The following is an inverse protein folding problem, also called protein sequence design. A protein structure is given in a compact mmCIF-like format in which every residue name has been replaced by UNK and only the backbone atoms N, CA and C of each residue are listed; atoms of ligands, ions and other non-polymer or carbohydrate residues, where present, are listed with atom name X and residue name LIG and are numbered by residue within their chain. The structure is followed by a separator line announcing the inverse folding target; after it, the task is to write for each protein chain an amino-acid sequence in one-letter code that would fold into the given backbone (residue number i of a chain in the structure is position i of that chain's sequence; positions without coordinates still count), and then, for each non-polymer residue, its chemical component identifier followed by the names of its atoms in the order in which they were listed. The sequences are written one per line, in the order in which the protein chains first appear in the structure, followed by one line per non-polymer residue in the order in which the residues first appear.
data_IF_791196105297
#
_entry.id   IF_791196105297
#
_cell.length_a   1.000
_cell.length_b   1.000
_cell.length_c   1.000
_cell.angle_alpha   90.00
_cell.angle_beta   90.00
_cell.angle_gamma   90.00
#
_symmetry.space_group_name_H-M   'P 1'
#
loop_
_entity.id
_entity.type
_entity.pdbx_description
1 polymer ?
#
# COMPACT_ATOMS: atom_id res chain seq x y z
N UNK A 1 31.13 -2.23 5.83
CA UNK A 1 30.06 -2.19 5.08
C UNK A 1 30.45 -1.42 4.28
N UNK A 2 30.29 -1.89 2.43
CA UNK A 2 30.61 -0.95 1.69
C UNK A 2 29.19 -0.26 0.95
N UNK A 3 29.40 0.60 0.90
CA UNK A 3 28.02 1.73 0.60
C UNK A 3 28.02 1.69 -0.86
N UNK A 4 26.40 1.51 -1.21
CA UNK A 4 26.34 0.96 -2.68
C UNK A 4 26.65 2.49 -4.00
N UNK A 5 26.69 2.56 -5.12
CA UNK A 5 27.73 2.83 -5.60
C UNK A 5 28.88 2.51 -6.24
N UNK A 6 29.43 1.80 -5.45
CA UNK A 6 30.60 1.05 -6.28
C UNK A 6 30.44 -0.20 -6.16
N UNK A 7 29.31 -1.28 -5.88
CA UNK A 7 28.89 -2.84 -6.15
C UNK A 7 26.97 -1.93 -6.89
N UNK A 8 26.80 -2.67 -7.98
CA UNK A 8 25.04 -2.90 -8.08
C UNK A 8 24.70 -4.00 -7.45
N UNK A 9 23.73 -4.43 -6.90
CA UNK A 9 23.17 -6.03 -6.31
C UNK A 9 22.15 -6.14 -6.98
N UNK A 10 21.31 -6.98 -8.02
CA UNK A 10 20.10 -6.83 -8.61
C UNK A 10 19.14 -7.46 -7.64
N UNK A 11 18.32 -6.30 -7.33
CA UNK A 11 17.13 -6.38 -6.26
C UNK A 11 15.90 -6.79 -6.44
N UNK A 12 15.73 -7.85 -5.78
CA UNK A 12 14.66 -9.08 -6.04
C UNK A 12 13.36 -8.75 -5.07
N UNK A 13 12.64 -7.65 -4.79
CA UNK A 13 11.52 -7.49 -4.14
C UNK A 13 10.38 -8.66 -4.12
N UNK A 14 9.98 -8.82 -3.15
CA UNK A 14 8.86 -9.75 -2.98
C UNK A 14 7.23 -9.36 -2.65
N UNK A 15 6.29 -9.44 -3.85
CA UNK A 15 5.00 -9.38 -2.76
C UNK A 15 3.80 -10.68 -3.11
N UNK A 16 3.04 -10.27 -1.93
CA UNK A 16 2.04 -11.27 -2.24
C UNK A 16 0.75 -10.68 -1.71
N UNK A 17 -0.69 -11.08 -1.70
CA UNK A 17 -1.77 -10.16 -1.68
C UNK A 17 -2.63 -11.57 -1.91
N UNK A 18 -3.14 -11.78 -0.42
CA UNK A 18 -4.70 -13.21 -0.19
C UNK A 18 -5.74 -12.06 -0.02
N UNK A 19 -6.98 -12.48 -0.68
CA UNK A 19 -8.61 -11.97 -0.79
C UNK A 19 -9.46 -13.16 -0.69
N UNK A 20 -10.63 -12.84 -0.16
CA UNK A 20 -11.55 -13.56 -0.05
C UNK A 20 -12.75 -13.18 -0.39
N UNK A 21 -13.29 -13.25 -1.82
CA UNK A 21 -14.26 -12.37 -2.46
C UNK A 21 -15.31 -12.45 -1.75
N UNK A 22 -15.78 -13.53 -0.74
CA UNK A 22 -16.70 -13.86 0.01
C UNK A 22 -16.98 -13.03 1.23
N UNK A 23 -15.85 -12.29 1.84
CA UNK A 23 -15.47 -11.58 2.40
C UNK A 23 -15.02 -12.08 3.97
N UNK A 24 -15.30 -14.06 3.92
CA UNK A 24 -14.39 -14.42 5.08
C UNK A 24 -13.57 -14.03 5.97
N UNK A 25 -13.00 -13.62 6.95
CA UNK A 25 -12.04 -12.85 7.29
C UNK A 25 -11.25 -14.02 7.55
N UNK A 26 -10.12 -14.16 7.54
CA UNK A 26 -8.92 -15.34 8.09
C UNK A 26 -7.51 -14.88 8.52
N UNK A 27 -7.08 -15.70 9.42
CA UNK A 27 -5.90 -15.72 10.03
C UNK A 27 -4.83 -14.24 8.95
N UNK A 28 -3.82 -13.48 9.61
CA UNK A 28 -2.77 -13.11 8.65
C UNK A 28 -1.69 -14.31 9.08
N UNK A 29 -1.62 -15.06 9.26
CA UNK A 29 -0.43 -16.33 9.27
C UNK A 29 -0.75 -16.70 7.82
N UNK A 30 -2.07 -16.95 7.39
CA UNK A 30 -1.55 -17.16 6.01
C UNK A 30 -1.05 -16.21 4.66
N UNK A 31 -1.20 -14.82 5.04
CA UNK A 31 0.19 -13.90 4.63
C UNK A 31 1.40 -14.34 4.27
N UNK A 32 1.89 -14.37 5.96
CA UNK A 32 2.84 -14.96 6.25
C UNK A 32 3.82 -16.02 6.11
N UNK A 33 3.08 -16.94 5.90
CA UNK A 33 3.05 -18.46 5.03
C UNK A 33 3.46 -18.36 3.78
N UNK A 34 2.70 -17.10 3.13
CA UNK A 34 2.93 -16.78 1.50
C UNK A 34 3.95 -16.07 1.28
N UNK A 35 4.34 -15.55 2.11
CA UNK A 35 5.16 -14.48 1.63
C UNK A 35 7.10 -15.24 1.86
N UNK A 36 6.90 -15.92 2.98
CA UNK A 36 8.18 -16.73 3.48
C UNK A 36 8.81 -17.25 2.80
N UNK A 37 8.04 -18.04 1.39
CA UNK A 37 9.48 -18.75 0.75
C UNK A 37 10.08 -18.17 -0.28
N UNK A 38 9.82 -16.66 -0.06
CA UNK A 38 10.21 -15.63 -0.96
C UNK A 38 11.29 -14.79 -0.57
N UNK A 39 11.84 -15.60 0.47
CA UNK A 39 12.55 -14.86 1.98
C UNK A 39 13.93 -14.22 0.67
N UNK A 40 14.81 -15.41 0.05
CA UNK A 40 15.83 -15.02 -0.86
C UNK A 40 15.39 -13.77 -1.55
N UNK A 41 14.25 -13.31 -2.27
CA UNK A 41 14.07 -11.91 -2.86
C UNK A 41 14.42 -10.64 -1.76
N UNK A 42 14.20 -10.98 -0.63
CA UNK A 42 13.93 -9.44 0.33
C UNK A 42 15.45 -9.68 0.75
N UNK A 43 16.29 -8.32 1.69
CA UNK A 43 17.35 -8.69 2.40
C UNK A 43 17.23 -8.22 3.57
N UNK A 44 16.22 -8.01 4.33
CA UNK A 44 15.85 -7.61 5.91
C UNK A 44 15.82 -6.42 6.40
N UNK A 45 15.84 -5.13 5.04
CA UNK A 45 16.20 -4.28 5.39
C UNK A 45 14.24 -2.89 5.55
N UNK A 46 13.26 -4.22 5.06
CA UNK A 46 12.07 -3.57 5.22
C UNK A 46 11.05 -4.96 5.08
N UNK A 47 9.98 -5.09 6.07
CA UNK A 47 9.03 -6.12 5.75
C UNK A 47 7.72 -5.11 6.03
N UNK A 48 6.11 -5.26 5.68
CA UNK A 48 5.25 -4.96 6.15
C UNK A 48 3.80 -5.92 5.54
N UNK A 49 2.81 -5.45 5.85
CA UNK A 49 1.58 -6.53 5.40
C UNK A 49 0.02 -5.26 5.91
N UNK A 50 -0.63 -5.04 4.71
CA UNK A 50 -1.69 -4.77 4.90
C UNK A 50 -2.62 -5.35 4.84
N UNK A 51 -3.80 -5.23 5.94
CA UNK A 51 -4.83 -5.64 6.39
C UNK A 51 -6.41 -4.88 6.03
N UNK A 52 -7.37 -5.55 5.40
CA UNK A 52 -8.75 -5.22 5.42
C UNK A 52 -9.59 -5.70 6.31
N UNK A 53 -10.95 -5.40 6.67
CA UNK A 53 -11.57 -5.94 7.95
C UNK A 53 -11.03 -6.49 9.17
N UNK A 54 -10.35 -5.87 9.38
CA UNK A 54 -9.22 -5.90 10.50
C UNK A 54 -9.76 -5.69 11.48
N UNK A 55 -10.38 -4.73 11.94
CA UNK A 55 -11.04 -3.86 12.93
C UNK A 55 -12.29 -4.23 13.02
N UNK A 56 -13.16 -4.66 13.52
CA UNK A 56 -14.95 -5.36 12.83
C UNK A 56 -15.17 -4.50 14.40
N UNK A 57 -14.61 -4.23 15.28
CA UNK A 57 -15.28 -3.74 16.33
C UNK A 57 -15.15 -1.80 16.01
N UNK A 58 -14.48 -1.68 15.33
CA UNK A 58 -13.82 -0.14 15.16
C UNK A 58 -14.11 0.22 13.52
N UNK A 59 -14.60 -0.15 12.84
CA UNK A 59 -15.26 -0.72 11.33
C UNK A 59 -15.73 0.84 10.55
N UNK A 60 -15.85 1.43 11.49
CA UNK A 60 -16.56 2.99 10.84
C UNK A 60 -15.62 4.28 11.71
N UNK A 61 -15.13 3.87 12.12
CA UNK A 61 -13.83 4.60 12.39
C UNK A 61 -12.77 4.66 11.90
N UNK A 62 -11.51 5.83 12.01
CA UNK A 62 -10.37 5.97 11.12
C UNK A 62 -9.37 5.38 12.22
N UNK A 63 -8.46 4.41 11.18
CA UNK A 63 -7.56 4.29 12.28
C UNK A 63 -6.19 4.62 11.77
N UNK A 64 -5.57 5.51 12.69
CA UNK A 64 -4.53 5.89 12.77
C UNK A 64 -3.16 4.86 13.01
N UNK A 65 -2.29 4.64 12.16
CA UNK A 65 -1.24 3.83 12.98
C UNK A 65 0.11 4.94 12.71
N UNK A 66 0.89 5.83 14.20
CA UNK A 66 1.80 6.45 14.33
C UNK A 66 2.93 5.70 14.50
N UNK A 67 4.13 6.49 14.54
CA UNK A 67 5.22 6.12 14.97
C UNK A 67 5.84 6.99 15.75
N UNK A 68 6.51 6.82 16.96
CA UNK A 68 7.04 8.09 17.45
C UNK A 68 8.31 7.36 18.05
N UNK A 69 9.57 8.78 17.58
CA UNK A 69 10.73 8.76 18.23
C UNK A 69 10.85 9.19 19.42
N UNK A 70 10.09 10.03 20.20
CA UNK A 70 10.27 10.26 21.29
C UNK A 70 8.82 9.98 21.75
N UNK A 71 8.95 10.66 23.38
CA UNK A 71 7.44 10.83 24.07
C UNK A 71 7.14 12.30 23.77
N UNK A 72 8.01 13.37 23.31
CA UNK A 72 8.01 14.83 23.32
C UNK A 72 7.26 14.61 21.93
N UNK A 73 7.51 13.96 20.82
CA UNK A 73 6.44 14.27 19.25
C UNK A 73 5.04 13.06 19.77
N UNK A 74 4.95 12.14 20.42
CA UNK A 74 4.11 11.80 20.70
C UNK A 74 2.79 12.72 21.58
N UNK A 75 3.82 13.36 22.64
CA UNK A 75 2.44 14.40 23.02
C UNK A 75 2.21 15.43 22.20
N UNK A 76 3.25 16.08 21.06
CA UNK A 76 2.66 17.14 20.07
C UNK A 76 1.55 16.80 19.45
N UNK A 77 1.79 15.08 19.21
CA UNK A 77 0.44 14.64 18.14
C UNK A 77 -0.40 14.53 18.36
N UNK A 78 -0.48 13.91 19.58
CA UNK A 78 -1.96 13.63 20.56
C UNK A 78 -2.63 15.11 21.05
N UNK A 79 -2.26 16.53 21.01
CA UNK A 79 -2.71 17.51 21.36
C UNK A 79 -3.42 17.72 19.90
N UNK A 80 -2.96 17.64 18.88
CA UNK A 80 -3.12 18.03 17.44
C UNK A 80 -4.32 16.54 17.07
N UNK A 81 -4.01 15.44 17.57
CA UNK A 81 -5.41 14.88 17.44
C UNK A 81 -6.71 15.01 18.06
N UNK A 82 -6.37 15.01 19.77
CA UNK A 82 -7.49 15.94 20.64
C UNK A 82 -8.09 17.08 19.81
N UNK A 83 -7.56 17.50 19.53
CA UNK A 83 -8.40 19.23 18.62
C UNK A 83 -8.81 19.07 17.64
N UNK A 84 -8.24 17.79 16.87
CA UNK A 84 -8.95 17.67 15.21
C UNK A 84 -9.84 16.04 15.44
N UNK A 85 -10.18 15.52 16.15
CA UNK A 85 -10.79 14.04 16.55
C UNK A 85 -10.86 13.70 17.38
N UNK A 86 -12.51 13.70 17.55
CA UNK A 86 -13.34 12.63 18.62
C UNK A 86 -12.11 11.31 18.55
N UNK A 87 -11.41 11.00 19.20
CA UNK A 87 -10.74 9.47 19.36
C UNK A 87 -11.48 8.81 20.60
N UNK A 88 -12.22 7.55 20.16
CA UNK A 88 -12.67 6.74 20.45
C UNK A 88 -11.71 5.88 21.60
N UNK A 89 -10.35 5.25 20.76
CA UNK A 89 -9.30 4.38 21.41
C UNK A 89 -8.24 4.97 21.05
N UNK A 90 -7.36 5.13 21.76
CA UNK A 90 -5.78 5.55 21.73
C UNK A 90 -4.64 4.14 22.21
N UNK A 91 -3.96 3.43 21.92
CA UNK A 91 -3.37 2.51 22.29
C UNK A 91 -2.16 2.49 21.46
N UNK A 92 -1.07 1.30 22.55
CA UNK A 92 -0.02 0.29 22.02
C UNK A 92 -0.58 -0.20 20.79
N UNK A 93 -0.06 -0.44 19.71
CA UNK A 93 -0.16 -1.67 18.52
C UNK A 93 0.07 -3.05 19.60
N UNK A 94 -0.65 -4.13 19.62
CA UNK A 94 0.08 -5.35 20.59
C UNK A 94 1.62 -5.90 19.68
N UNK A 95 2.87 -5.88 20.13
CA UNK A 95 3.88 -6.60 19.53
C UNK A 95 4.07 -7.55 20.53
N UNK A 96 5.22 -8.63 19.92
CA UNK A 96 5.95 -10.01 20.45
C UNK A 96 7.50 -9.20 20.18
N UNK A 97 8.30 -9.41 21.61
CA UNK A 97 9.76 -8.88 21.25
C UNK A 97 10.41 -10.10 20.68
N UNK A 98 11.35 -9.75 19.41
CA UNK A 98 12.17 -10.70 18.80
C UNK A 98 13.35 -10.28 18.65
N UNK A 99 14.01 -11.07 18.45
CA UNK A 99 15.39 -10.59 18.09
C UNK A 99 15.89 -10.13 16.84
N UNK A 100 15.21 -10.53 15.93
CA UNK A 100 15.10 -9.95 14.85
C UNK A 100 14.73 -8.69 14.10
N UNK A 101 14.15 -8.35 15.17
CA UNK A 101 13.74 -6.59 15.26
C UNK A 101 13.82 -5.97 16.13
N UNK A 102 14.53 -5.18 15.42
CA UNK A 102 15.59 -3.74 16.62
C UNK A 102 14.90 -2.46 16.13
N UNK A 103 15.70 -1.52 17.31
CA UNK A 103 15.38 -0.24 16.92
C UNK A 103 13.85 0.11 16.48
N UNK A 104 13.18 -0.59 17.51
CA UNK A 104 11.53 -0.02 17.38
C UNK A 104 11.14 1.22 17.99
N UNK A 105 10.63 2.06 16.88
CA UNK A 105 10.11 3.10 17.46
C UNK A 105 9.01 2.91 17.83
N UNK A 106 8.15 3.60 19.08
CA UNK A 106 6.45 3.47 20.16
C UNK A 106 5.67 3.43 18.77
N UNK A 107 5.01 2.18 18.83
CA UNK A 107 4.24 2.13 17.75
C UNK A 107 2.43 2.34 18.22
N UNK A 108 2.05 3.02 17.81
CA UNK A 108 0.45 3.24 18.53
C UNK A 108 -0.42 3.28 16.95
N UNK A 109 -1.65 3.01 18.22
CA UNK A 109 -2.62 2.85 16.68
C UNK A 109 -4.37 4.00 17.55
N UNK A 110 -4.84 4.82 17.11
CA UNK A 110 -5.66 5.99 17.41
C UNK A 110 -7.11 5.08 16.56
N UNK A 111 -8.22 5.12 17.13
CA UNK A 111 -9.65 5.16 16.24
C UNK A 111 -10.44 6.15 16.48
N UNK A 112 -10.75 7.01 15.49
CA UNK A 112 -11.55 8.10 15.67
C UNK A 112 -12.16 8.98 14.35
N UNK A 113 -13.29 9.85 14.53
CA UNK A 113 -13.60 10.37 13.54
C UNK A 113 -13.34 12.13 13.93
N UNK A 114 -13.48 12.92 12.49
CA UNK A 114 -12.84 14.21 12.37
C UNK A 114 -14.15 15.03 13.15
N UNK A 115 -13.89 16.12 14.31
CA UNK A 115 -15.05 16.64 14.39
C UNK A 115 -15.86 17.25 13.39
N UNK A 116 -17.04 17.18 13.39
CA UNK A 116 -18.20 17.73 12.59
C UNK A 116 -18.03 19.23 12.49
N UNK A 117 -17.92 19.82 13.44
CA UNK A 117 -17.68 21.67 13.50
C UNK A 117 -16.31 21.78 12.74
N UNK A 118 -15.04 20.96 12.23
CA UNK A 118 -13.91 21.02 11.81
C UNK A 118 -14.13 20.93 10.34
N UNK A 119 -15.10 19.98 9.95
CA UNK A 119 -15.31 19.98 8.33
C UNK A 119 -16.16 20.93 8.04
N UNK A 120 -17.20 21.70 8.79
CA UNK A 120 -18.07 22.69 8.39
C UNK A 120 -17.16 23.61 8.36
N UNK A 121 -16.46 24.24 9.27
CA UNK A 121 -15.62 25.61 9.38
C UNK A 121 -14.76 25.57 8.18
N UNK A 122 -14.00 24.16 7.38
CA UNK A 122 -12.90 23.90 6.61
C UNK A 122 -13.63 23.62 5.27
N UNK A 123 -14.92 23.63 5.53
CA UNK A 123 -15.71 23.16 4.09
C UNK A 123 -15.08 21.99 3.30
N UNK A 124 -14.46 21.24 3.89
CA UNK A 124 -13.90 20.14 3.06
C UNK A 124 -14.68 18.77 4.20
N UNK A 125 -14.62 17.97 2.95
CA UNK A 125 -15.23 16.34 2.62
C UNK A 125 -14.40 15.57 4.31
N UNK A 126 -14.53 14.60 4.56
CA UNK A 126 -14.37 13.79 5.73
C UNK A 126 -13.09 13.58 5.09
N UNK A 127 -12.64 12.88 3.92
CA UNK A 127 -11.78 12.26 3.65
C UNK A 127 -10.22 13.04 2.79
N UNK A 128 -10.95 14.17 2.31
CA UNK A 128 -10.30 15.35 2.33
C UNK A 128 -9.44 15.62 3.37
N UNK A 129 -9.77 15.74 4.60
CA UNK A 129 -9.90 16.23 6.20
C UNK A 129 -8.88 15.39 6.51
N UNK A 130 -8.99 14.45 6.11
CA UNK A 130 -8.05 12.96 7.10
C UNK A 130 -6.90 13.41 6.33
N UNK A 131 -6.79 13.27 4.67
CA UNK A 131 -5.29 13.19 3.83
C UNK A 131 -5.03 14.68 4.42
N UNK A 132 -5.70 15.79 4.29
CA UNK A 132 -4.42 16.87 4.86
C UNK A 132 -4.05 16.81 6.23
N UNK A 133 -4.90 15.85 7.29
CA UNK A 133 -4.08 15.60 8.70
C UNK A 133 -3.02 14.69 8.41
N UNK A 134 -3.14 13.90 8.12
CA UNK A 134 -2.22 13.00 8.04
C UNK A 134 -0.76 13.48 7.22
N UNK A 135 -0.95 14.80 5.92
CA UNK A 135 0.49 15.21 5.58
C UNK A 135 0.48 16.16 6.48
N UNK A 136 0.09 16.82 7.19
CA UNK A 136 0.19 18.10 8.27
C UNK A 136 1.28 17.31 9.36
N UNK A 137 1.06 15.98 9.98
CA UNK A 137 1.41 15.63 11.12
C UNK A 137 2.80 15.01 10.45
N UNK A 138 2.86 14.27 9.43
CA UNK A 138 4.19 13.69 8.69
C UNK A 138 5.04 15.12 8.06
N UNK A 139 4.68 15.99 7.87
CA UNK A 139 5.60 17.15 7.67
C UNK A 139 6.18 18.02 8.79
N UNK A 140 5.13 18.32 9.45
CA UNK A 140 4.97 19.33 10.51
C UNK A 140 5.89 19.01 12.12
N UNK A 141 5.55 17.85 12.31
CA UNK A 141 5.91 16.89 13.88
C UNK A 141 6.97 15.79 13.88
N UNK A 142 8.46 16.96 13.77
CA UNK A 142 9.71 15.86 13.61
C UNK A 142 9.66 14.44 14.71
N UNK A 143 9.22 13.54 14.38
CA UNK A 143 9.95 12.13 15.24
C UNK A 143 8.14 11.46 15.26
N UNK A 144 7.41 11.80 15.19
CA UNK A 144 5.99 11.28 14.36
C UNK A 144 5.64 11.03 13.11
N UNK A 145 4.91 9.70 12.71
CA UNK A 145 4.57 9.71 11.84
C UNK A 145 3.80 8.33 11.08
N UNK A 146 2.60 9.27 10.69
CA UNK A 146 1.84 8.53 10.57
C UNK A 146 1.35 7.77 9.23
N UNK A 147 1.35 6.12 9.10
CA UNK A 147 1.66 5.39 8.42
C UNK A 147 0.37 4.41 8.03
N UNK A 148 -0.85 4.81 8.43
CA UNK A 148 -1.59 4.03 8.14
C UNK A 148 -2.98 5.23 8.77
N UNK A 149 -4.15 5.07 7.73
CA UNK A 149 -5.07 6.41 8.31
C UNK A 149 -6.49 5.98 7.53
N UNK A 150 -6.64 4.74 7.46
CA UNK A 150 -8.31 3.95 6.72
C UNK A 150 -9.19 3.67 7.69
N UNK A 151 -10.41 3.20 7.04
CA UNK A 151 -11.00 2.65 7.86
C UNK A 151 -11.17 1.09 7.73
N UNK A 152 -11.44 0.25 8.70
CA UNK A 152 -11.50 -1.22 9.38
C UNK A 152 -10.27 -2.01 8.25
N UNK A 153 -9.11 -1.07 8.22
CA UNK A 153 -7.97 -1.88 7.45
C UNK A 153 -6.88 -1.07 8.71
N UNK A 154 -5.90 -1.55 8.21
CA UNK A 154 -4.36 -1.03 8.67
C UNK A 154 -3.15 -1.77 8.05
N UNK A 155 -2.04 -0.63 8.36
CA UNK A 155 -0.58 -1.22 7.76
C UNK A 155 0.33 -1.75 8.91
N UNK A 156 0.79 -2.52 8.84
CA UNK A 156 1.96 -3.27 9.85
C UNK A 156 3.42 -3.23 9.11
N UNK A 157 4.61 -2.76 9.38
CA UNK A 157 5.78 -2.45 8.88
C UNK A 157 6.24 -2.32 9.57
N UNK A 158 8.19 -2.54 9.31
CA UNK A 158 9.31 -2.77 9.99
C UNK A 158 10.35 -2.61 9.30
N UNK A 159 11.71 -2.84 9.52
CA UNK A 159 12.89 -2.97 9.56
C UNK A 159 12.92 -4.48 9.90
N UNK A 160 12.68 -5.16 8.71
CA UNK A 160 12.69 -6.84 9.01
C UNK A 160 12.36 -7.47 7.95
N UNK A 161 12.64 -9.15 8.17
CA UNK A 161 12.34 -9.72 6.60
C UNK A 161 10.80 -9.80 6.79
N UNK A 162 9.52 -9.99 5.73
CA UNK A 162 8.24 -9.51 5.76
C UNK A 162 7.98 -10.83 7.47
N UNK A 163 8.74 -12.26 7.15
CA UNK A 163 7.55 -12.91 8.10
C UNK A 163 8.25 -13.23 9.48
N UNK A 164 9.33 -12.28 9.85
CA UNK A 164 9.70 -12.13 11.30
C UNK A 164 8.71 -10.42 11.52
N UNK A 165 8.58 -9.73 10.53
CA UNK A 165 7.44 -8.76 10.60
C UNK A 165 5.92 -8.84 11.24
N UNK A 166 5.99 -10.01 10.55
CA UNK A 166 4.46 -10.79 10.94
C UNK A 166 4.70 -11.03 12.41
N UNK A 167 5.18 -11.71 12.57
CA UNK A 167 5.43 -12.32 14.02
C UNK A 167 5.51 -11.28 15.26
N UNK A 168 6.23 -9.93 14.95
CA UNK A 168 6.54 -9.11 15.65
C UNK A 168 4.94 -8.58 16.13
N UNK A 169 4.49 -8.22 14.73
CA UNK A 169 2.76 -7.49 15.08
C UNK A 169 1.71 -8.80 15.94
N UNK A 170 2.05 -9.56 15.91
CA UNK A 170 1.16 -11.06 16.03
C UNK A 170 0.17 -10.90 14.95
N UNK A 171 0.68 -10.85 13.48
CA UNK A 171 -0.77 -11.05 12.76
C UNK A 171 -1.77 -12.50 12.75
N UNK A 172 -1.02 -13.27 13.50
CA UNK A 172 -1.97 -14.64 13.26
C UNK A 172 -2.66 -14.40 14.54
N UNK A 173 -2.81 -13.36 15.28
CA UNK A 173 -4.32 -12.90 16.00
C UNK A 173 -5.13 -12.10 15.20
N UNK A 174 -4.81 -11.78 14.12
CA UNK A 174 -5.89 -10.63 13.85
C UNK A 174 -6.41 -11.69 12.51
N UNK A 175 -7.68 -11.05 12.18
CA UNK A 175 -8.72 -11.54 10.85
C UNK A 175 -8.58 -10.76 9.93
N UNK A 176 -8.85 -10.44 8.46
CA UNK A 176 -9.07 -9.69 7.71
C UNK A 176 -9.32 -10.22 6.34
N UNK A 177 -10.22 -10.01 5.62
CA UNK A 177 -11.02 -11.23 4.57
C UNK A 177 -9.68 -10.32 3.33
N UNK A 178 -8.71 -9.23 3.20
CA UNK A 178 -8.00 -9.00 2.31
C UNK A 178 -6.60 -8.58 2.92
N UNK A 179 -5.57 -9.35 2.72
CA UNK A 179 -3.82 -9.20 2.96
C UNK A 179 -3.13 -8.82 1.95
N UNK A 180 -2.10 -8.13 2.28
CA UNK A 180 -1.31 -7.81 0.86
C UNK A 180 0.30 -7.78 2.32
N UNK A 181 0.87 -8.20 1.56
CA UNK A 181 2.44 -8.08 2.19
C UNK A 181 4.16 -7.98 1.36
N UNK A 182 5.12 -7.59 1.48
CA UNK A 182 5.60 -7.01 0.88
C UNK A 182 7.46 -7.24 1.79
N UNK A 183 8.26 -8.16 1.15
CA UNK A 183 9.84 -8.13 1.47
C UNK A 183 10.63 -7.19 0.71
N UNK A 184 10.78 -5.90 1.39
CA UNK A 184 11.81 -5.31 0.56
C UNK A 184 13.67 -4.88 0.90
N UNK A 185 14.02 -4.50 -0.68
CA UNK A 185 15.06 -4.50 -1.04
C UNK A 185 15.42 -3.00 -1.27
N UNK A 186 16.01 -2.33 -0.55
CA UNK A 186 16.26 -1.20 -0.67
C UNK A 186 17.35 -1.00 -2.15
N UNK A 187 17.73 0.09 -2.85
CA UNK A 187 18.17 0.70 -3.96
C UNK A 187 18.91 1.83 -3.86
N UNK A 188 17.61 2.88 -3.42
CA UNK A 188 18.23 3.91 -3.11
C UNK A 188 17.81 4.71 -1.97
N UNK A 189 17.46 4.02 -0.53
CA UNK A 189 17.34 4.77 0.68
C UNK A 189 17.41 3.70 1.52
N UNK A 190 18.46 4.59 3.18
CA UNK A 190 18.76 3.59 4.04
C UNK A 190 17.53 2.93 4.48
N UNK A 191 17.68 2.09 5.12
CA UNK A 191 16.99 1.07 5.58
C UNK A 191 15.93 1.20 7.31
N UNK A 192 14.88 2.10 7.17
CA UNK A 192 14.14 2.37 8.19
C UNK A 192 12.95 2.69 7.90
N UNK A 193 12.08 2.25 9.62
CA UNK A 193 10.47 1.63 9.55
C UNK A 193 9.75 2.09 8.73
N UNK A 194 9.66 3.89 8.68
CA UNK A 194 8.69 4.80 7.61
C UNK A 194 9.06 3.94 6.23
N UNK A 195 9.74 4.00 5.45
CA UNK A 195 10.52 3.53 4.01
C UNK A 195 10.32 2.21 4.12
N UNK A 196 9.48 1.62 4.91
CA UNK A 196 8.85 0.02 4.67
C UNK A 196 7.80 0.20 3.98
N UNK A 197 7.73 -0.58 3.34
CA UNK A 197 6.13 -1.23 2.48
C UNK A 197 5.42 -1.91 3.75
N UNK A 198 4.21 -1.65 3.50
CA UNK A 198 2.97 -0.74 2.18
C UNK A 198 3.12 0.78 3.53
N UNK A 199 2.99 1.19 1.94
CA UNK A 199 2.25 2.91 2.38
C UNK A 199 0.92 3.21 2.07
N UNK A 200 0.46 3.88 2.39
CA UNK A 200 -0.97 3.97 2.66
C UNK A 200 -1.15 5.40 3.20
N UNK A 201 -2.61 5.62 2.37
CA UNK A 201 -3.38 7.23 2.59
C UNK A 201 -4.69 6.42 2.44
N UNK A 202 -5.25 6.80 3.27
CA UNK A 202 -7.07 6.85 3.73
C UNK A 202 -7.05 4.97 3.70
N UNK A 203 -8.13 4.44 3.67
CA UNK A 203 -8.15 3.07 2.81
C UNK A 203 -7.05 2.57 1.91
N UNK A 204 -6.81 3.16 0.87
CA UNK A 204 -5.39 2.89 -0.28
C UNK A 204 -4.31 2.54 0.46
N UNK A 205 -3.74 1.16 0.53
CA UNK A 205 -2.72 0.52 0.53
C UNK A 205 -1.79 0.30 -1.05
N UNK A 206 -0.23 0.57 -0.87
CA UNK A 206 0.17 -0.05 -1.88
C UNK A 206 1.58 -0.32 -1.55
N UNK A 207 1.47 -2.13 -2.10
CA UNK A 207 3.35 -2.62 -1.98
C UNK A 207 3.70 -2.61 -3.64
N UNK A 208 5.17 -2.25 -3.45
CA UNK A 208 5.59 -2.14 -4.80
C UNK A 208 6.88 -2.90 -4.95
N UNK A 209 6.83 -3.62 -5.74
CA UNK A 209 8.11 -4.57 -6.26
C UNK A 209 8.33 -4.19 -7.52
N UNK A 210 9.71 -3.25 -8.14
CA UNK A 210 10.47 -2.29 -8.68
C UNK A 210 11.00 -1.51 -8.16
N UNK A 211 11.41 -0.78 -9.86
CA UNK A 211 12.33 0.81 -9.33
C UNK A 211 11.47 1.55 -10.62
N UNK A 212 11.34 2.81 -10.33
CA UNK A 212 10.69 3.58 -11.33
C UNK A 212 11.59 5.00 -11.89
N UNK A 213 11.93 4.64 -13.14
CA UNK A 213 12.77 5.68 -13.32
C UNK A 213 12.40 6.96 -13.37
N UNK A 214 11.14 7.26 -13.63
CA UNK A 214 10.41 8.33 -13.26
C UNK A 214 10.03 9.06 -12.23
N UNK A 215 10.52 8.74 -11.38
CA UNK A 215 10.25 9.36 -9.64
C UNK A 215 9.92 10.45 -9.41
N UNK A 216 11.21 10.98 -9.67
CA UNK A 216 11.44 13.06 -9.64
C UNK A 216 10.31 13.48 -10.69
N UNK A 217 10.15 13.10 -12.05
CA UNK A 217 8.84 14.08 -12.67
C UNK A 217 7.31 13.62 -12.07
N UNK A 218 7.25 12.02 -11.49
CA UNK A 218 5.92 11.83 -10.98
C UNK A 218 5.51 12.47 -9.64
N UNK A 219 7.05 12.49 -9.01
CA UNK A 219 6.39 13.35 -7.53
C UNK A 219 6.71 15.04 -7.53
N UNK A 220 7.44 15.70 -8.51
CA UNK A 220 6.73 16.98 -8.84
C UNK A 220 5.34 17.24 -9.59
N UNK A 221 5.08 16.14 -9.97
CA UNK A 221 3.49 16.30 -10.56
C UNK A 221 2.62 16.28 -9.76
N UNK A 222 2.97 15.38 -8.87
CA UNK A 222 1.75 14.81 -7.83
C UNK A 222 1.64 16.18 -6.81
N UNK A 223 2.75 16.88 -6.60
CA UNK A 223 3.10 17.47 -5.36
C UNK A 223 2.16 19.02 -5.71
N UNK A 224 2.64 19.30 -7.41
CA UNK A 224 1.12 20.11 -7.34
C UNK A 224 -0.02 20.78 -6.88
N UNK A 225 -0.99 18.97 -6.48
CA UNK A 225 -2.12 18.74 -6.17
C UNK A 225 -2.27 19.08 -4.88
N UNK A 226 -1.05 19.14 -3.81
CA UNK A 226 -1.22 19.84 -2.60
C UNK A 226 -0.57 18.35 -1.78
N UNK A 227 -0.22 17.37 -2.11
CA UNK A 227 0.55 16.02 -1.79
C UNK A 227 1.76 16.53 -1.29
N UNK A 228 2.14 16.09 -0.16
CA UNK A 228 3.56 16.04 0.50
C UNK A 228 4.81 14.76 0.04
N UNK A 229 5.44 14.67 -0.76
CA UNK A 229 6.47 13.33 -0.62
C UNK A 229 7.54 13.62 0.12
N UNK A 230 7.79 12.97 1.76
CA UNK A 230 8.54 13.15 2.69
C UNK A 230 9.73 12.27 2.58
N UNK A 231 9.14 10.90 2.15
CA UNK A 231 10.11 9.25 2.64
C UNK A 231 10.58 8.90 1.71
N UNK A 232 10.45 9.74 0.17
CA UNK A 232 11.78 9.46 -0.58
C UNK A 232 11.65 8.58 -1.47
N UNK A 233 10.26 8.09 -1.70
CA UNK A 233 10.05 6.63 -2.51
C UNK A 233 8.91 6.67 -3.30
N UNK A 234 9.64 5.76 -4.49
CA UNK A 234 8.53 5.70 -5.71
C UNK A 234 7.09 4.79 -5.11
N UNK A 235 6.94 4.41 -4.18
CA UNK A 235 5.89 3.94 -3.45
C UNK A 235 4.99 4.84 -2.52
N UNK A 236 5.77 5.99 -2.15
CA UNK A 236 4.52 6.90 -1.63
C UNK A 236 3.95 7.70 -3.11
N UNK A 237 4.76 7.96 -3.71
CA UNK A 237 4.89 9.11 -5.45
C UNK A 237 3.26 7.90 -5.56
N UNK A 238 3.34 6.68 -6.16
CA UNK A 238 2.26 5.95 -6.30
C UNK A 238 0.77 5.79 -5.90
N UNK A 239 0.87 5.75 -4.20
CA UNK A 239 0.09 5.75 -3.48
C UNK A 239 -0.62 6.93 -3.58
N UNK A 240 0.01 8.19 -3.84
CA UNK A 240 -1.07 9.49 -3.86
C UNK A 240 -1.05 9.90 -5.17
N UNK A 241 -0.40 9.25 -6.50
CA UNK A 241 -1.36 8.99 -7.64
C UNK A 241 -2.64 8.52 -7.68
N UNK A 242 -2.58 7.40 -7.34
CA UNK A 242 -3.91 6.47 -6.94
C UNK A 242 -5.04 7.50 -6.49
N UNK A 243 -4.49 7.71 -5.09
CA UNK A 243 -5.91 8.78 -4.43
C UNK A 243 -6.39 9.64 -5.20
N UNK A 244 -5.12 10.43 -5.93
CA UNK A 244 -5.90 11.25 -7.09
C UNK A 244 -6.69 11.21 -8.05
N UNK A 245 -6.33 10.12 -8.90
CA UNK A 245 -6.67 9.46 -9.82
C UNK A 245 -8.09 9.14 -9.84
N UNK A 246 -8.45 8.50 -8.40
CA UNK A 246 -9.70 7.61 -8.12
C UNK A 246 -10.11 7.97 -7.46
N UNK A 247 -10.20 8.75 -6.13
CA UNK A 247 -10.72 9.37 -5.01
C UNK A 247 -10.72 11.13 -5.64
N UNK A 248 -9.91 11.91 -6.35
CA UNK A 248 -10.11 13.55 -6.78
C UNK A 248 -10.41 13.39 -8.37
N UNK A 249 -10.16 12.66 -9.19
CA UNK A 249 -10.44 12.78 -10.78
C UNK A 249 -11.71 11.71 -10.89
N UNK A 250 -12.33 10.84 -10.02
CA UNK A 250 -13.36 9.89 -10.29
C UNK A 250 -12.98 9.23 -10.83
N UNK A 251 -11.89 8.57 -11.39
CA UNK A 251 -11.61 7.26 -12.34
C UNK A 251 -11.53 6.19 -11.68
N UNK A 252 -11.91 5.60 -12.36
CA UNK A 252 -11.96 3.72 -12.29
C UNK A 252 -10.63 3.34 -12.23
N UNK A 253 -10.73 2.46 -11.42
CA UNK A 253 -9.28 1.54 -11.36
C UNK A 253 -8.47 0.71 -12.50
N UNK A 254 -9.59 0.89 -12.97
CA UNK A 254 -8.93 0.20 -14.59
C UNK A 254 -8.08 1.86 -15.56
N UNK A 255 -9.25 2.91 -15.64
CA UNK A 255 -8.59 4.18 -15.88
C UNK A 255 -7.59 4.43 -15.27
N UNK A 256 -7.08 4.03 -13.63
CA UNK A 256 -6.33 4.66 -13.20
C UNK A 256 -4.77 3.30 -13.66
N UNK A 257 -5.43 2.65 -13.81
CA UNK A 257 -4.67 1.96 -14.19
C UNK A 257 -3.59 2.41 -16.30
N UNK A 258 -4.49 2.26 -16.75
CA UNK A 258 -4.51 3.11 -17.96
C UNK A 258 -3.55 4.48 -18.37
N UNK A 259 -3.90 5.30 -17.17
CA UNK A 259 -2.32 6.08 -16.97
C UNK A 259 -1.66 5.79 -16.54
N UNK A 260 -1.17 5.07 -15.29
CA UNK A 260 -0.03 4.38 -14.51
C UNK A 260 0.85 3.73 -15.66
N UNK A 261 0.06 3.21 -16.49
CA UNK A 261 0.56 1.90 -17.00
C UNK A 261 0.11 2.29 -19.07
N UNK A 262 0.09 3.29 -19.14
CA UNK A 262 -0.24 3.51 -20.53
C UNK A 262 0.69 2.79 -21.36
N UNK A 263 -0.13 1.95 -22.63
CA UNK A 263 0.73 1.41 -23.56
C UNK A 263 1.41 2.95 -24.37
N UNK A 264 1.85 1.89 -25.57
CA UNK A 264 3.09 2.90 -26.52
C UNK A 264 1.74 3.51 -27.17
N UNK A 265 2.58 4.38 -28.10
CA UNK A 265 1.87 5.79 -28.79
C UNK A 265 1.61 4.10 -30.07
N UNK A 266 2.39 3.84 -30.25
CA UNK A 266 2.39 2.57 -31.71
C UNK A 266 1.57 1.10 -31.58
N UNK A 267 1.00 1.15 -29.95
CA UNK A 267 -0.26 0.39 -30.01
C UNK A 267 -1.50 1.21 -29.97
N UNK A 268 -1.34 2.38 -29.44
CA UNK A 268 -2.74 2.69 -29.46
C UNK A 268 -2.89 2.96 -30.97
N UNK A 269 -2.41 3.54 -32.08
CA UNK A 269 -2.20 3.90 -33.01
C UNK A 269 -2.94 2.95 -34.22
N UNK A 270 -2.68 1.71 -33.35
CA UNK A 270 -3.89 -0.10 -34.02
C UNK A 270 -4.92 -0.23 -33.18
N UNK A 271 -5.27 0.48 -32.54
CA UNK A 271 -6.70 0.07 -31.51
C UNK A 271 -8.20 -0.02 -31.79
N UNK A 272 -8.79 0.06 -31.90
CA UNK A 272 -10.08 0.35 -31.85
C UNK A 272 -9.96 2.27 -32.15
N UNK A 273 -10.59 3.03 -33.27
CA UNK A 273 -10.91 4.76 -32.85
C UNK A 273 -11.25 5.12 -31.63
N UNK A 274 -12.50 4.28 -31.58
CA UNK A 274 -12.95 5.16 -29.86
C UNK A 274 -11.73 4.78 -28.71
N UNK A 275 -11.11 3.63 -28.86
CA UNK A 275 -9.94 3.44 -27.78
C UNK A 275 -8.34 4.20 -28.60
N UNK A 276 -8.61 4.39 -29.80
CA UNK A 276 -7.23 5.67 -29.70
C UNK A 276 -7.37 7.01 -29.11
N UNK A 277 -8.83 7.56 -29.37
CA UNK A 277 -9.49 8.91 -28.75
C UNK A 277 -8.96 8.64 -27.77
N UNK A 278 -9.83 7.56 -26.89
CA UNK A 278 -9.30 7.46 -25.28
C UNK A 278 -7.91 7.80 -24.53
N UNK A 279 -7.41 6.71 -25.49
CA UNK A 279 -5.72 6.28 -24.51
C UNK A 279 -4.79 7.89 -24.91
N UNK A 280 -5.34 8.49 -26.19
CA UNK A 280 -4.37 9.97 -26.52
C UNK A 280 -4.62 10.96 -25.53
N UNK A 281 -6.25 10.96 -25.45
CA UNK A 281 -6.85 11.59 -23.96
C UNK A 281 -5.75 11.71 -22.67
N UNK A 282 -6.09 10.24 -21.96
CA UNK A 282 -5.33 9.97 -20.89
C UNK A 282 -4.04 10.46 -21.31
N UNK A 283 -3.21 9.62 -22.19
CA UNK A 283 -1.95 10.11 -22.05
C UNK A 283 -1.04 11.60 -22.49
N UNK A 284 -2.34 12.48 -22.94
CA UNK A 284 -2.03 13.94 -23.31
C UNK A 284 -2.23 14.66 -21.48
N UNK A 285 -3.53 14.41 -21.48
CA UNK A 285 -3.33 15.20 -19.92
C UNK A 285 -3.07 14.66 -18.63
N UNK A 286 -2.69 13.11 -18.20
CA UNK A 286 -2.09 12.94 -17.90
C UNK A 286 -0.63 12.53 -17.93
N UNK A 287 0.45 13.08 -18.33
CA UNK A 287 1.08 12.65 -19.09
C UNK A 287 1.83 12.87 -17.50
N UNK A 288 2.21 13.50 -16.97
CA UNK A 288 3.26 12.94 -15.95
C UNK A 288 3.03 12.30 -14.60
N UNK A 289 1.76 11.71 -14.87
CA UNK A 289 1.48 10.30 -14.30
C UNK A 289 1.65 8.47 -14.35
N UNK A 290 2.04 9.41 -16.10
CA UNK A 290 2.62 7.68 -16.49
C UNK A 290 3.97 7.75 -15.73
N UNK A 291 3.90 5.83 -14.85
CA UNK A 291 4.75 5.45 -14.37
C UNK A 291 5.57 4.70 -15.11
N UNK A 292 7.13 4.94 -15.32
CA UNK A 292 8.13 4.16 -16.06
C UNK A 292 8.89 3.23 -15.21
N UNK A 293 9.51 2.56 -15.80
CA UNK A 293 10.52 1.50 -15.19
C UNK A 293 10.02 0.20 -14.79
N UNK A 294 11.02 -1.19 -14.29
CA UNK A 294 10.25 -2.39 -13.88
C UNK A 294 9.42 -1.76 -12.63
N UNK A 295 7.66 -2.43 -12.70
CA UNK A 295 6.72 -2.17 -11.51
C UNK A 295 5.92 -3.51 -11.45
N UNK A 296 5.79 -4.70 -10.10
CA UNK A 296 4.50 -4.90 -10.16
C UNK A 296 4.20 -4.14 -8.71
N UNK A 297 2.80 -4.12 -8.65
CA UNK A 297 1.97 -3.40 -7.42
C UNK A 297 0.85 -3.88 -6.80
N UNK A 298 0.34 -3.92 -5.68
CA UNK A 298 -0.74 -4.37 -5.27
C UNK A 298 -1.18 -3.21 -4.88
N UNK A 299 -2.43 -2.33 -5.44
CA UNK A 299 -3.43 -1.80 -3.82
C UNK A 299 -4.54 -2.42 -3.96
N UNK A 300 -4.57 -2.14 -2.32
CA UNK A 300 -5.68 -2.61 -1.64
C UNK A 300 -6.38 -1.48 -1.30
N UNK A 301 -7.69 -1.56 -1.27
CA UNK A 301 -9.06 -1.00 -0.99
C UNK A 301 -10.21 -1.47 -0.13
N UNK A 302 -10.95 -0.53 0.23
CA UNK A 302 -12.37 -0.89 0.89
C UNK A 302 -12.74 -1.86 0.02
N UNK A 303 -12.88 -3.61 0.07
CA UNK A 303 -13.50 -3.95 -0.52
C UNK A 303 -12.86 -4.51 -1.55
N UNK A 304 -11.71 -4.51 -2.21
CA UNK A 304 -11.01 -5.36 -3.10
C UNK A 304 -9.14 -5.04 -3.28
N UNK A 305 -9.19 -5.52 -4.03
CA UNK A 305 -7.01 -5.41 -4.41
C UNK A 305 -7.35 -5.47 -5.91
N UNK A 306 -6.41 -4.77 -6.08
CA UNK A 306 -5.97 -4.68 -7.62
C UNK A 306 -4.44 -4.93 -7.60
N UNK A 307 -4.12 -5.31 -8.91
CA UNK A 307 -2.74 -6.20 -9.50
C UNK A 307 -2.50 -5.55 -10.33
N UNK A 308 -1.37 -4.89 -10.34
CA UNK A 308 -1.04 -4.49 -11.80
C UNK A 308 0.84 -4.24 -12.15
N UNK A 309 0.99 -4.34 -13.35
CA UNK A 309 2.35 -4.41 -13.69
C UNK A 309 2.92 -3.49 -14.61
N UNK A 310 3.70 -2.99 -15.20
CA UNK A 310 4.22 -2.24 -15.98
C UNK A 310 4.07 -3.03 -17.58
N UNK A 311 3.85 -2.02 -18.20
CA UNK A 311 3.35 -2.06 -19.72
C UNK A 311 4.52 -3.40 -20.39
N UNK A 312 5.71 -3.04 -20.04
CA UNK A 312 6.82 -4.19 -20.61
C UNK A 312 6.35 -5.60 -19.75
N UNK A 313 5.98 -5.33 -18.59
CA UNK A 313 6.03 -6.84 -17.24
C UNK A 313 7.85 -7.28 -17.44
N UNK A 314 8.32 -6.19 -16.76
CA UNK A 314 9.74 -6.75 -16.64
C UNK A 314 9.70 -7.08 -15.13
N UNK A 315 8.47 -6.58 -14.00
CA UNK A 315 8.70 -7.76 -13.11
C UNK A 315 7.67 -9.22 -13.01
N UNK A 316 7.71 -9.88 -12.57
CA UNK A 316 7.09 -11.06 -12.37
C UNK A 316 5.65 -11.26 -11.57
N UNK A 317 4.49 -11.76 -11.63
CA UNK A 317 3.31 -11.39 -11.31
C UNK A 317 2.53 -12.63 -11.30
N UNK A 318 1.80 -13.32 -10.79
CA UNK A 318 1.04 -14.91 -10.81
C UNK A 318 -0.04 -14.28 -9.86
N UNK A 319 -1.00 -14.90 -10.32
CA UNK A 319 -2.54 -14.87 -10.15
C UNK A 319 -2.65 -16.08 -10.16
N UNK A 320 -3.38 -16.64 -8.76
CA UNK A 320 -4.34 -17.69 -8.42
C UNK A 320 -5.72 -17.60 -8.15
N UNK A 321 -6.24 -18.47 -8.66
CA UNK A 321 -8.10 -18.47 -7.77
C UNK A 321 -8.27 -20.08 -7.05
N UNK A 322 -8.84 -20.10 -5.95
CA UNK A 322 -9.43 -21.48 -5.16
C UNK A 322 -10.80 -20.94 -4.73
N UNK A 323 -11.70 -21.61 -5.39
CA UNK A 323 -13.26 -21.00 -5.13
C UNK A 323 -13.72 -19.19 -4.86
N UNK A 324 -13.48 -18.50 -3.59
CA UNK A 324 -13.88 -17.57 -3.16
C UNK A 324 -12.10 -16.72 -2.88
N UNK A 325 -11.36 -17.56 -3.00
CA UNK A 325 -9.75 -17.02 -2.63
C UNK A 325 -9.38 -16.19 -3.97
N UNK A 326 -8.58 -15.53 -4.03
CA UNK A 326 -7.25 -14.92 -5.01
C UNK A 326 -6.91 -14.60 -4.28
N UNK A 327 -5.37 -14.95 -5.27
CA UNK A 327 -4.15 -14.85 -4.65
C UNK A 327 -3.09 -14.05 -6.24
N UNK A 328 -2.02 -13.45 -5.87
CA UNK A 328 -1.46 -12.41 -6.37
C UNK A 328 -0.06 -12.94 -5.69
N UNK A 329 0.77 -12.99 -6.12
CA UNK A 329 2.60 -13.32 -5.63
C UNK A 329 3.00 -12.79 -6.71
N UNK A 330 4.35 -12.61 -6.47
CA UNK A 330 5.81 -12.21 -7.55
C UNK A 330 6.04 -13.86 -8.17
N UNK A 331 6.13 -14.75 -7.52
CA UNK A 331 6.42 -16.56 -7.53
C UNK A 331 5.18 -17.16 -7.10
N UNK A 332 5.19 -18.06 -8.09
CA UNK A 332 4.12 -19.29 -7.92
C UNK A 332 3.97 -20.05 -6.23
N UNK A 333 5.47 -20.20 -6.42
CA UNK A 333 5.56 -20.80 -4.87
C UNK A 333 4.57 -20.21 -3.61
N UNK A 334 4.81 -19.15 -3.80
CA UNK A 334 4.40 -18.69 -2.64
C UNK A 334 2.86 -18.65 -2.55
N UNK A 335 1.83 -18.68 -3.91
CA UNK A 335 0.62 -19.19 -3.73
C UNK A 335 0.63 -20.70 -3.52
N UNK A 336 1.46 -21.21 -4.13
CA UNK A 336 1.20 -23.37 -3.87
C UNK A 336 1.68 -23.28 -2.04
N UNK A 337 2.18 -22.81 -1.37
CA UNK A 337 2.60 -22.56 -0.40
C UNK A 337 1.22 -22.71 0.99
N UNK A 338 0.44 -22.26 0.35
CA UNK A 338 -0.84 -21.75 1.19
C UNK A 338 -1.85 -22.20 0.58
N UNK A 339 -1.92 -22.14 -0.64
CA UNK A 339 -3.20 -23.25 -1.61
C UNK A 339 -2.35 -23.94 -2.48
N UNK A 340 -1.70 -25.34 -2.49
CA UNK A 340 -1.08 -26.16 -3.42
C UNK A 340 -1.52 -26.55 -4.50
N UNK A 341 -3.26 -26.76 -4.74
CA UNK A 341 -4.51 -27.01 -5.79
C UNK A 341 -4.87 -26.23 -6.33
N UNK A 342 -4.45 -24.87 -6.76
CA UNK A 342 -5.57 -23.62 -6.96
C UNK A 342 -6.26 -24.15 -8.27
N UNK A 343 -7.47 -23.91 -8.50
CA UNK A 343 -8.38 -23.78 -10.08
C UNK A 343 -7.79 -23.27 -11.04
N UNK A 344 -7.45 -22.14 -11.03
CA UNK A 344 -6.69 -21.44 -12.46
C UNK A 344 -5.58 -21.02 -11.88
N UNK A 345 -4.45 -20.70 -12.75
CA UNK A 345 -3.34 -19.73 -12.14
C UNK A 345 -3.17 -19.22 -13.83
N UNK A 346 -2.55 -18.29 -13.73
CA UNK A 346 -2.31 -17.02 -15.08
C UNK A 346 -1.52 -16.10 -14.35
N UNK A 347 -0.55 -16.10 -15.61
CA UNK A 347 0.71 -14.46 -15.53
C UNK A 347 -0.31 -13.13 -16.36
N UNK A 348 -1.15 -12.62 -15.48
CA UNK A 348 -1.82 -11.26 -16.24
C UNK A 348 -0.74 -10.31 -17.55
N UNK A 349 -0.97 -10.12 -18.39
CA UNK A 349 -0.44 -9.50 -19.21
C UNK A 349 0.15 -7.93 -18.94
N UNK A 350 1.33 -7.26 -19.46
CA UNK A 350 2.34 -5.92 -19.14
C UNK A 350 0.99 -4.86 -19.05
N UNK A 351 0.87 -4.25 -18.27
CA UNK A 351 0.07 -3.31 -18.16
C UNK A 351 -1.50 -3.49 -18.11
N UNK A 352 -1.93 -4.75 -17.89
CA UNK A 352 -2.98 -5.37 -17.50
C UNK A 352 -3.85 -5.67 -16.13
N UNK A 353 -4.50 -4.75 -15.34
CA UNK A 353 -4.98 -4.96 -13.72
C UNK A 353 -5.85 -5.63 -13.84
N UNK A 354 -5.26 -6.87 -12.73
CA UNK A 354 -6.29 -7.76 -11.92
C UNK A 354 -7.11 -7.07 -10.88
N UNK A 355 -7.89 -6.11 -11.76
CA UNK A 355 -9.03 -6.04 -10.38
C UNK A 355 -9.79 -7.52 -9.44
N UNK A 356 -9.84 -7.15 -8.31
CA UNK A 356 -10.42 -8.18 -7.33
C UNK A 356 -11.12 -7.33 -6.46
N UNK A 357 -12.60 -8.20 -6.25
CA UNK A 357 -13.24 -7.18 -5.15
C UNK A 357 -14.19 -8.41 -4.62
N UNK A 358 -14.57 -7.94 -3.09
CA UNK A 358 -15.69 -9.01 -2.57
C UNK A 358 -17.08 -8.78 -3.15
N UNK A 359 -17.74 -10.30 -3.02
CA UNK A 359 -18.94 -10.73 -3.89
C UNK A 359 -20.02 -9.28 -3.89
N UNK A 360 -21.10 -8.73 -5.04
CA UNK A 360 -22.04 -8.29 -4.41
C UNK A 360 -22.51 -8.18 -2.94
N UNK A 361 -23.11 -7.98 -2.09
CA UNK A 361 -23.85 -7.57 -1.35
C UNK A 361 -22.59 -8.15 -0.10
N UNK A 362 -21.94 -8.40 0.31
CA UNK A 362 -20.63 -8.68 1.25
C UNK A 362 -20.42 -7.08 1.45
N UNK A 363 -20.68 -7.15 3.46
CA UNK A 363 -20.60 -5.60 4.08
C UNK A 363 -19.79 -5.76 4.39
N UNK A 364 -18.27 -5.33 3.74
CA UNK A 364 -17.00 -5.28 4.80
C UNK A 364 -16.41 -3.86 5.24
#
# INVERSE_FOLDING_TARGET
MQNEGQIRIPSGCAITGVISKSGERFSGETAIRSIEPMHDRSNGLGGGFAAYGIYPQNRDLYAFHVFYDSARAKDECEEIFQSSFDVSVAEKIPTRKIPQITDEPAVWRYFGLPYDKLLQSTGLDEREFVARFVMKINTQITGAYVFSSGKNMGVFKAVGFPEDVGRYYRLEDYEGYCWTAHGRYPTNTPGWWGGAHPFSLLDYTVVHNGEISSYDANRRWIEMFGYRCTLLTDTEVITYIIDYLNRRQGMSLTETADVIAAPFWSEIDRMSPEEQKRYTYLRNVFSGLLITGPFSILLGFTGGMMALNDRLKLRSMVVGEKGDRVYVASEECAIRTVEPEPDRLWSPRGGEPVVIRVNEGVRV
#
